data_IF_955362296862
#
_entry.id   IF_955362296862
#
_cell.length_a   1.000
_cell.length_b   1.000
_cell.length_c   1.000
_cell.angle_alpha   90.00
_cell.angle_beta   90.00
_cell.angle_gamma   90.00
#
_symmetry.space_group_name_H-M   'P 1'
#
loop_
_entity.id
_entity.type
_entity.pdbx_description
1 polymer ?
#
# COMPACT_ATOMS: atom_id res chain seq x y z
N UNK A 1 27.62 6.71 20.10
CA UNK A 1 26.86 5.44 20.76
C UNK A 1 27.31 4.46 20.01
N UNK A 2 27.37 3.40 19.62
CA UNK A 2 27.64 2.23 18.55
C UNK A 2 26.36 2.02 18.65
N UNK A 3 25.68 1.57 17.42
CA UNK A 3 24.40 1.00 16.89
C UNK A 3 24.54 -0.48 17.61
N UNK A 4 24.22 -1.18 18.53
CA UNK A 4 24.78 -2.83 18.85
C UNK A 4 23.50 -3.49 18.00
N UNK A 5 23.86 -3.51 16.59
CA UNK A 5 23.23 -4.59 15.74
C UNK A 5 22.73 -6.30 16.58
N UNK A 6 21.43 -6.49 16.74
CA UNK A 6 21.35 -7.55 17.44
C UNK A 6 20.95 -8.46 16.45
N UNK A 7 21.76 -9.74 16.38
CA UNK A 7 21.65 -10.57 15.78
C UNK A 7 20.47 -11.53 15.89
N UNK A 8 19.76 -11.96 14.78
CA UNK A 8 18.77 -12.54 15.00
C UNK A 8 18.89 -14.14 15.79
N UNK A 9 19.75 -14.40 16.00
CA UNK A 9 20.22 -15.88 16.31
C UNK A 9 20.06 -15.47 17.77
N UNK A 10 20.62 -14.67 18.21
CA UNK A 10 20.53 -14.34 19.90
C UNK A 10 18.91 -14.16 20.22
N UNK A 11 17.85 -13.82 19.79
CA UNK A 11 16.65 -13.78 19.76
C UNK A 11 15.59 -15.05 20.22
N UNK A 12 14.83 -14.74 20.94
CA UNK A 12 14.05 -15.83 21.57
C UNK A 12 13.01 -15.97 20.58
N UNK A 13 12.47 -17.26 20.22
CA UNK A 13 11.68 -17.67 19.10
C UNK A 13 10.18 -16.73 19.32
N UNK A 14 10.16 -16.33 20.69
CA UNK A 14 8.74 -15.40 20.83
C UNK A 14 8.86 -13.75 21.75
N UNK A 15 8.76 -12.97 20.75
CA UNK A 15 9.21 -11.67 21.00
C UNK A 15 8.36 -11.20 21.61
N UNK A 16 8.81 -10.25 22.66
CA UNK A 16 7.55 -8.90 23.25
C UNK A 16 7.78 -7.66 21.96
N UNK A 17 6.58 -6.96 22.54
CA UNK A 17 6.83 -5.94 21.83
C UNK A 17 7.50 -4.73 21.92
N UNK A 18 7.91 -4.70 22.76
CA UNK A 18 8.93 -3.49 22.80
C UNK A 18 9.99 -4.68 22.43
N UNK A 19 10.66 -6.01 22.47
CA UNK A 19 11.56 -6.28 21.53
C UNK A 19 11.41 -5.93 19.96
N UNK A 20 9.92 -6.19 19.08
CA UNK A 20 9.99 -6.52 18.24
C UNK A 20 9.58 -4.83 17.43
N UNK A 21 9.38 -3.60 18.25
CA UNK A 21 9.13 -2.24 17.69
C UNK A 21 10.96 -2.08 17.81
N UNK A 22 11.87 -2.63 18.06
CA UNK A 22 13.16 -2.07 18.52
C UNK A 22 13.67 -2.42 16.96
N UNK A 23 13.80 -3.78 17.37
CA UNK A 23 13.95 -4.58 16.10
C UNK A 23 13.66 -4.11 14.47
N UNK A 24 12.54 -4.23 14.72
CA UNK A 24 11.71 -3.05 13.63
C UNK A 24 12.00 -1.78 12.77
N UNK A 25 12.65 -0.89 13.63
CA UNK A 25 13.11 0.02 13.80
C UNK A 25 11.48 0.97 13.30
N UNK A 26 10.58 0.98 14.72
CA UNK A 26 9.77 1.71 13.91
C UNK A 26 8.89 2.08 15.64
N UNK A 27 7.90 3.14 15.68
CA UNK A 27 7.20 3.96 17.52
C UNK A 27 6.78 2.82 17.50
N UNK A 28 6.58 3.14 18.89
CA UNK A 28 5.64 2.19 19.71
C UNK A 28 4.10 1.94 19.39
N UNK A 29 3.74 3.32 19.04
CA UNK A 29 2.40 3.51 18.51
C UNK A 29 2.35 2.53 16.87
N UNK A 30 3.27 2.51 16.38
CA UNK A 30 3.15 2.14 15.09
C UNK A 30 3.57 0.18 15.34
N UNK A 31 3.87 -0.10 16.21
CA UNK A 31 3.59 -1.37 16.64
C UNK A 31 2.39 -2.28 17.22
N UNK A 32 1.84 -1.16 18.32
CA UNK A 32 0.84 -1.21 18.45
C UNK A 32 -0.45 -1.17 17.49
N UNK A 33 -0.70 -0.27 16.67
CA UNK A 33 -1.67 -0.70 15.57
C UNK A 33 -1.15 -1.71 15.12
N UNK A 34 -0.06 -2.34 14.84
CA UNK A 34 0.04 -3.17 13.61
C UNK A 34 -0.34 -4.64 13.94
N UNK A 35 -0.32 -4.94 15.39
CA UNK A 35 -0.63 -5.84 16.22
C UNK A 35 -2.07 -5.80 16.77
N UNK A 36 -3.15 -4.71 17.13
CA UNK A 36 -3.98 -4.70 17.01
C UNK A 36 -4.83 -5.00 15.69
N UNK A 37 -4.39 -4.59 14.50
CA UNK A 37 -5.00 -4.45 13.43
C UNK A 37 -4.86 -5.89 13.02
N UNK A 38 -3.68 -6.95 13.41
CA UNK A 38 -3.61 -8.51 12.85
C UNK A 38 -3.33 -7.88 11.87
N UNK A 39 -2.21 -6.61 11.48
CA UNK A 39 -1.42 -6.71 10.41
C UNK A 39 0.19 -7.55 10.73
N UNK A 40 0.81 -7.86 11.67
CA UNK A 40 1.22 -8.71 12.33
C UNK A 40 0.62 -9.43 13.07
N UNK A 41 0.87 -11.09 13.07
CA UNK A 41 0.17 -12.39 14.07
C UNK A 41 0.35 -11.95 15.28
N UNK A 42 -0.08 -12.23 16.67
CA UNK A 42 0.22 -12.17 17.47
C UNK A 42 -0.33 -12.81 18.35
N UNK A 43 -0.09 -13.02 19.53
CA UNK A 43 -0.87 -14.10 20.58
C UNK A 43 -0.92 -13.09 21.60
N UNK A 44 -2.60 -12.77 22.14
CA UNK A 44 -2.92 -11.70 22.78
C UNK A 44 -3.08 -12.43 24.12
N UNK A 45 -2.26 -12.04 25.16
CA UNK A 45 -2.66 -12.56 26.97
C UNK A 45 -3.40 -11.05 27.52
N UNK A 46 -3.90 -11.92 28.29
CA UNK A 46 -5.10 -11.20 29.77
C UNK A 46 -3.80 -10.58 30.69
N UNK A 47 -2.52 -10.70 30.18
CA UNK A 47 -1.75 -9.94 31.63
C UNK A 47 -1.61 -8.67 31.24
N UNK A 48 -1.06 -7.63 32.87
CA UNK A 48 -1.53 -6.08 32.48
C UNK A 48 0.48 -5.92 31.43
N UNK A 49 0.75 -6.97 31.55
CA UNK A 49 1.94 -6.64 31.45
C UNK A 49 2.80 -7.99 30.60
N UNK A 50 3.56 -7.39 29.38
CA UNK A 50 3.73 -8.12 27.88
C UNK A 50 2.50 -8.81 27.46
N UNK A 51 1.20 -8.15 27.22
CA UNK A 51 -0.07 -8.56 26.36
C UNK A 51 0.20 -8.91 24.90
N UNK A 52 1.74 -8.76 24.15
CA UNK A 52 1.57 -9.15 22.94
C UNK A 52 2.67 -10.32 22.68
N UNK A 53 2.39 -11.40 22.45
CA UNK A 53 3.59 -12.39 22.01
C UNK A 53 3.89 -12.60 20.66
N UNK A 54 5.25 -12.16 19.99
CA UNK A 54 5.03 -12.25 18.49
C UNK A 54 5.88 -13.25 17.91
N UNK A 55 5.67 -14.32 17.41
CA UNK A 55 6.49 -15.48 16.64
C UNK A 55 7.72 -14.41 15.97
N UNK A 56 8.99 -15.14 16.43
CA UNK A 56 10.31 -14.41 15.42
C UNK A 56 10.01 -14.28 14.27
N UNK A 57 9.51 -15.45 13.10
CA UNK A 57 9.00 -15.93 11.84
C UNK A 57 8.26 -14.32 11.60
N UNK A 58 7.56 -14.48 12.12
CA UNK A 58 6.40 -13.52 11.73
C UNK A 58 6.73 -11.88 11.71
N UNK A 59 7.99 -11.60 12.61
CA UNK A 59 8.45 -10.43 12.90
C UNK A 59 9.77 -10.44 11.42
N UNK A 60 9.98 -11.01 11.43
CA UNK A 60 11.07 -11.79 10.10
C UNK A 60 10.61 -11.44 8.93
N UNK A 61 9.40 -11.90 8.33
CA UNK A 61 8.20 -11.59 7.16
C UNK A 61 7.90 -10.27 7.40
N UNK A 62 7.37 -10.07 8.42
CA UNK A 62 7.87 -8.23 8.59
C UNK A 62 8.23 -7.52 7.69
N UNK A 63 9.27 -7.54 8.37
CA UNK A 63 10.74 -6.87 7.79
C UNK A 63 11.18 -7.47 6.14
N UNK A 64 10.90 -8.33 6.28
CA UNK A 64 11.26 -8.91 4.42
C UNK A 64 10.15 -7.66 3.83
N UNK A 65 9.24 -7.83 3.95
CA UNK A 65 8.11 -6.91 3.30
C UNK A 65 8.10 -5.52 3.38
N UNK A 66 8.68 -5.02 5.06
CA UNK A 66 8.92 -3.71 4.78
C UNK A 66 10.17 -3.62 3.90
N UNK A 67 11.20 -3.97 3.69
CA UNK A 67 12.56 -4.07 3.16
C UNK A 67 11.81 -3.76 2.11
N UNK A 68 11.12 -4.87 1.22
CA UNK A 68 10.48 -5.19 -0.07
C UNK A 68 9.96 -3.80 -0.35
N UNK A 69 9.29 -3.06 0.60
CA UNK A 69 8.48 -1.89 0.53
C UNK A 69 8.86 -0.68 0.05
N UNK A 70 10.29 -0.25 1.08
CA UNK A 70 11.25 0.57 1.25
C UNK A 70 12.20 0.39 -0.14
N UNK A 71 12.93 -0.65 -0.58
CA UNK A 71 13.67 -0.78 -1.64
C UNK A 71 13.16 -0.40 -2.80
N UNK A 72 11.32 -0.54 -2.86
CA UNK A 72 10.40 -0.26 -4.09
C UNK A 72 10.35 1.53 -3.58
N UNK A 73 10.20 2.41 -2.70
CA UNK A 73 10.38 3.13 -2.80
C UNK A 73 11.25 4.60 -3.14
N UNK A 74 12.39 4.08 -2.98
CA UNK A 74 13.38 4.86 -2.84
C UNK A 74 14.39 4.65 -4.13
N UNK A 75 14.41 3.63 -5.02
CA UNK A 75 15.50 3.50 -5.99
C UNK A 75 15.18 3.59 -6.89
N UNK A 76 13.45 2.99 -7.37
CA UNK A 76 13.36 3.03 -8.93
C UNK A 76 12.20 4.00 -9.37
N UNK A 77 11.62 5.14 -8.60
CA UNK A 77 10.34 6.03 -8.88
C UNK A 77 10.97 7.20 -10.26
N UNK A 78 12.49 6.84 -10.17
CA UNK A 78 13.10 7.84 -11.59
C UNK A 78 12.59 7.17 -12.82
N UNK A 79 12.50 5.73 -13.17
CA UNK A 79 12.08 4.97 -14.20
C UNK A 79 11.33 4.98 -14.58
N UNK A 80 9.63 4.56 -14.20
CA UNK A 80 8.75 4.52 -14.33
C UNK A 80 7.90 5.57 -15.95
N UNK A 81 7.91 4.51 -17.01
CA UNK A 81 7.46 4.80 -18.14
C UNK A 81 5.86 4.94 -17.86
N UNK A 82 5.24 6.28 -18.38
CA UNK A 82 4.31 6.14 -18.48
C UNK A 82 3.13 5.29 -19.06
N UNK A 83 3.92 5.01 -19.97
CA UNK A 83 2.83 4.07 -20.84
C UNK A 83 2.47 2.65 -20.50
N UNK A 84 3.89 2.43 -19.65
CA UNK A 84 3.98 0.98 -19.29
C UNK A 84 2.81 0.99 -17.94
N UNK A 85 2.90 2.01 -17.27
CA UNK A 85 1.85 2.00 -15.76
C UNK A 85 0.35 2.31 -16.25
N UNK A 86 0.53 3.23 -17.68
CA UNK A 86 -1.37 2.54 -18.15
C UNK A 86 -1.14 1.14 -18.79
N UNK A 87 -0.68 0.56 -19.53
CA UNK A 87 -0.87 -0.73 -19.61
C UNK A 87 -1.07 -1.73 -18.58
N UNK A 88 -0.49 -1.46 -17.03
CA UNK A 88 -0.82 -2.25 -15.85
C UNK A 88 -2.22 -1.74 -15.40
N UNK A 89 -2.50 -0.23 -15.37
CA UNK A 89 -4.07 -0.31 -14.95
C UNK A 89 -4.83 -0.38 -15.88
N UNK A 90 -4.61 -0.56 -17.32
CA UNK A 90 -5.88 -0.90 -18.06
C UNK A 90 -6.37 -2.42 -17.79
N UNK A 91 -4.94 -3.43 -17.67
CA UNK A 91 -4.75 -4.59 -17.28
C UNK A 91 -5.57 -4.68 -15.57
N UNK A 92 -5.20 -4.06 -15.12
CA UNK A 92 -5.49 -3.92 -13.56
C UNK A 92 -7.57 -4.01 -13.68
N UNK A 93 -7.61 -3.45 -14.05
CA UNK A 93 -9.29 -2.48 -14.25
C UNK A 93 -9.82 -3.04 -15.56
N UNK A 94 -9.20 -4.50 -16.31
CA UNK A 94 -10.32 -5.03 -17.22
C UNK A 94 -11.74 -5.28 -16.99
N UNK A 95 -12.08 -6.24 -15.67
CA UNK A 95 -13.02 -6.52 -15.17
C UNK A 95 -14.03 -5.04 -15.12
N UNK A 96 -13.78 -3.99 -14.98
CA UNK A 96 -14.44 -2.74 -14.77
C UNK A 96 -14.74 -2.39 -16.13
N UNK A 97 -16.70 -2.19 -15.87
CA UNK A 97 -17.37 -1.48 -16.89
C UNK A 97 -16.23 0.28 -17.66
N UNK A 98 -16.55 0.19 -18.62
CA UNK A 98 -16.03 1.46 -19.35
C UNK A 98 -16.69 3.00 -18.92
N UNK A 99 -17.97 2.82 -17.89
CA UNK A 99 -17.84 3.65 -17.39
C UNK A 99 -18.22 3.71 -15.75
N UNK A 100 -17.74 4.08 -14.79
CA UNK A 100 -17.84 3.96 -13.32
C UNK A 100 -18.53 5.05 -12.41
N UNK A 101 -18.84 4.90 -11.92
CA UNK A 101 -19.06 5.55 -10.68
C UNK A 101 -18.26 6.08 -9.12
N UNK A 102 -18.43 6.84 -8.76
CA UNK A 102 -17.59 7.24 -7.57
C UNK A 102 -17.34 5.98 -6.20
N UNK A 103 -18.92 5.48 -6.87
CA UNK A 103 -18.89 4.02 -5.84
C UNK A 103 -18.14 3.13 -6.08
N UNK A 104 -17.91 2.97 -7.30
CA UNK A 104 -16.96 1.49 -7.85
C UNK A 104 -15.39 2.40 -7.81
N UNK A 105 -15.57 3.51 -7.57
CA UNK A 105 -13.76 4.45 -7.52
C UNK A 105 -13.74 3.81 -6.00
N UNK A 106 -14.20 4.41 -4.84
CA UNK A 106 -14.10 4.02 -3.42
C UNK A 106 -14.31 2.61 -3.58
N UNK A 107 -14.80 1.46 -4.02
CA UNK A 107 -15.03 -0.31 -3.38
C UNK A 107 -13.58 -0.81 -4.33
N UNK A 108 -12.98 0.34 -5.23
CA UNK A 108 -11.73 -0.33 -6.05
C UNK A 108 -10.38 0.29 -4.92
N UNK A 109 -10.53 1.68 -4.31
CA UNK A 109 -9.69 2.26 -4.37
C UNK A 109 -9.41 2.66 -2.52
N UNK A 110 -10.71 2.69 -2.28
CA UNK A 110 -10.97 2.61 -0.72
C UNK A 110 -10.52 4.07 -0.14
N UNK A 111 -11.10 4.82 -1.70
CA UNK A 111 -10.75 6.49 -0.92
C UNK A 111 -12.44 6.76 -1.11
N UNK A 112 -12.66 7.95 0.12
CA UNK A 112 -14.42 8.25 0.39
C UNK A 112 -14.70 8.64 -0.79
N UNK A 113 -16.21 8.53 -1.07
CA UNK A 113 -16.81 9.06 -1.86
C UNK A 113 -16.98 10.81 -1.98
N UNK A 114 -16.95 11.60 -0.80
CA UNK A 114 -16.66 12.83 -0.80
C UNK A 114 -15.66 13.22 -1.69
N UNK A 115 -14.31 12.35 -1.12
CA UNK A 115 -12.61 12.49 -1.85
C UNK A 115 -13.28 12.74 -3.55
N UNK A 116 -13.68 11.68 -3.74
CA UNK A 116 -13.95 11.46 -5.46
C UNK A 116 -15.24 12.32 -6.02
N UNK A 117 -15.74 12.78 -5.64
CA UNK A 117 -16.64 14.18 -5.65
C UNK A 117 -15.63 14.88 -6.32
N UNK A 118 -15.31 15.18 -5.05
CA UNK A 118 -13.93 16.59 -5.00
C UNK A 118 -13.29 16.13 -6.06
N UNK A 119 -12.61 15.54 -6.12
CA UNK A 119 -11.97 15.23 -7.89
C UNK A 119 -12.60 15.97 -8.56
N UNK A 120 -13.60 15.29 -9.05
CA UNK A 120 -14.21 15.52 -10.19
C UNK A 120 -14.86 16.68 -10.24
N UNK A 121 -15.42 17.71 -9.19
CA UNK A 121 -15.72 19.17 -8.96
C UNK A 121 -14.73 19.91 -9.42
N UNK A 122 -13.15 19.76 -9.12
CA UNK A 122 -12.28 20.70 -9.04
C UNK A 122 -11.67 20.58 -10.41
N UNK A 123 -12.12 19.26 -11.61
CA UNK A 123 -11.62 18.87 -12.69
C UNK A 123 -10.48 18.15 -12.90
N UNK A 124 -9.89 17.22 -11.45
CA UNK A 124 -8.67 16.80 -11.81
C UNK A 124 -9.30 15.27 -12.13
N UNK A 125 -10.37 14.65 -12.29
CA UNK A 125 -10.99 13.64 -12.82
C UNK A 125 -11.60 13.68 -13.52
N UNK A 126 -12.11 13.53 -14.86
CA UNK A 126 -12.64 13.91 -15.74
C UNK A 126 -14.07 13.04 -15.15
N UNK A 127 -15.24 13.80 -15.74
CA UNK A 127 -16.72 12.96 -15.07
C UNK A 127 -17.55 13.81 -16.38
N UNK A 128 -18.99 13.28 -15.85
CA UNK A 128 -19.63 14.01 -16.77
C UNK A 128 -20.93 13.55 -15.56
N UNK A 129 -22.52 14.39 -16.10
CA UNK A 129 -23.55 13.86 -15.21
C UNK A 129 -24.47 13.51 -16.78
N UNK A 130 -25.23 12.06 -15.95
CA UNK A 130 -25.93 10.97 -16.66
C UNK A 130 -27.13 11.11 -15.78
N UNK A 131 -28.30 11.19 -16.00
CA UNK A 131 -29.43 10.59 -15.04
C UNK A 131 -29.01 11.20 -13.50
N UNK A 132 -29.06 12.44 -13.69
CA UNK A 132 -28.97 12.96 -12.46
C UNK A 132 -26.92 12.34 -11.71
N UNK A 133 -26.85 11.37 -12.21
CA UNK A 133 -25.43 10.80 -11.42
C UNK A 133 -24.46 11.13 -12.42
N UNK A 134 -23.30 11.22 -11.37
CA UNK A 134 -21.33 11.64 -11.77
C UNK A 134 -21.06 9.82 -12.59
N UNK A 135 -20.64 10.18 -13.84
CA UNK A 135 -20.12 9.16 -14.45
C UNK A 135 -18.54 9.60 -15.17
N UNK A 136 -17.93 8.65 -14.87
CA UNK A 136 -16.40 8.42 -14.82
C UNK A 136 -16.25 7.54 -16.12
N UNK A 137 -15.60 8.11 -17.52
CA UNK A 137 -15.30 7.17 -18.35
C UNK A 137 -13.80 6.41 -17.41
N UNK A 138 -13.67 5.22 -18.19
CA UNK A 138 -12.76 4.55 -17.19
C UNK A 138 -11.37 5.14 -17.50
N UNK A 139 -11.10 5.70 -19.05
CA UNK A 139 -9.96 5.81 -19.49
C UNK A 139 -9.38 7.05 -18.92
N UNK A 140 -10.71 7.68 -18.62
CA UNK A 140 -10.08 9.25 -17.49
C UNK A 140 -9.69 9.19 -16.21
N UNK A 141 -10.09 7.71 -15.37
CA UNK A 141 -9.43 7.23 -14.26
C UNK A 141 -8.61 6.66 -14.65
N UNK A 142 -8.03 6.09 -15.32
CA UNK A 142 -6.94 5.76 -16.06
C UNK A 142 -5.76 7.23 -15.94
N UNK A 143 -5.97 7.73 -16.60
CA UNK A 143 -4.97 9.10 -17.12
C UNK A 143 -5.00 9.85 -15.48
N UNK A 144 -5.85 9.75 -14.90
CA UNK A 144 -5.40 10.31 -13.32
C UNK A 144 -4.71 9.52 -12.57
N UNK A 145 -5.01 8.21 -12.22
CA UNK A 145 -4.07 6.94 -11.83
C UNK A 145 -2.30 7.49 -12.12
N UNK A 146 -2.04 7.78 -13.15
CA UNK A 146 -1.09 7.67 -13.43
C UNK A 146 -0.27 8.83 -13.91
N UNK A 147 -1.41 10.02 -13.12
CA UNK A 147 -1.02 11.53 -13.51
C UNK A 147 0.29 12.30 -12.16
N UNK A 148 1.31 12.68 -11.43
CA UNK A 148 1.93 12.83 -11.12
C UNK A 148 0.96 13.61 -9.69
N UNK A 149 -0.11 14.00 -9.83
CA UNK A 149 -1.31 15.21 -8.96
C UNK A 149 -1.30 13.30 -8.17
N UNK A 150 -1.94 12.71 -8.91
CA UNK A 150 -2.52 11.41 -8.08
C UNK A 150 -1.70 10.85 -6.92
N UNK A 151 -0.28 10.53 -7.47
CA UNK A 151 1.16 10.01 -6.57
C UNK A 151 1.00 10.76 -5.31
N UNK A 152 1.08 11.96 -5.30
CA UNK A 152 1.20 13.15 -4.28
C UNK A 152 0.08 12.48 -3.55
N UNK A 153 -0.88 12.40 -3.83
CA UNK A 153 -2.59 12.57 -3.24
C UNK A 153 -2.23 10.75 -2.40
N UNK A 154 -2.32 9.79 -3.46
CA UNK A 154 -2.25 8.57 -3.00
C UNK A 154 -1.34 7.96 -2.04
N UNK A 155 -0.14 8.94 -1.63
CA UNK A 155 1.03 8.30 -1.22
C UNK A 155 0.71 7.08 0.02
N UNK A 156 -0.42 7.75 1.11
CA UNK A 156 -0.34 7.28 2.29
C UNK A 156 -1.72 6.04 1.82
N UNK A 157 -2.12 6.04 1.02
CA UNK A 157 -3.21 5.10 0.77
C UNK A 157 -2.49 3.94 0.17
N UNK A 158 -3.30 2.54 1.34
CA UNK A 158 -2.57 1.46 1.31
C UNK A 158 -3.15 0.63 -0.12
N UNK A 159 -4.10 1.11 -1.05
CA UNK A 159 -4.60 0.00 -2.23
C UNK A 159 -3.93 0.55 -3.26
N UNK A 160 -2.91 1.95 -3.35
CA UNK A 160 -2.46 2.43 -3.91
C UNK A 160 -0.66 1.99 -3.65
N UNK A 161 -0.05 1.65 -2.76
CA UNK A 161 0.92 1.18 -2.28
C UNK A 161 1.14 -0.31 -2.79
N UNK A 162 -0.36 -1.01 -2.47
CA UNK A 162 -0.14 -2.16 -3.01
C UNK A 162 -0.20 -3.10 -4.37
N UNK A 163 -0.87 -1.78 -5.24
CA UNK A 163 -0.68 -1.19 -6.79
C UNK A 163 0.38 -1.52 -7.45
N UNK A 164 1.06 -0.31 -6.48
CA UNK A 164 2.48 -0.40 -7.14
C UNK A 164 3.72 -1.07 -7.00
N UNK A 165 3.33 -2.06 -5.54
CA UNK A 165 4.23 -3.34 -5.54
C UNK A 165 4.14 -4.14 -6.73
N UNK A 166 3.08 -4.44 -6.97
CA UNK A 166 2.34 -5.62 -8.06
C UNK A 166 3.25 -5.07 -9.43
N UNK A 167 2.97 -3.59 -9.90
CA UNK A 167 3.49 -2.76 -10.74
C UNK A 167 5.07 -3.08 -11.21
N UNK A 168 5.93 -2.93 -9.93
CA UNK A 168 7.18 -3.10 -9.93
C UNK A 168 7.50 -4.50 -9.86
N UNK A 169 6.87 -5.49 -9.40
CA UNK A 169 7.08 -7.06 -9.21
C UNK A 169 6.68 -7.69 -10.86
N UNK A 170 5.78 -6.89 -11.79
CA UNK A 170 5.24 -7.53 -13.08
C UNK A 170 6.86 -7.08 -13.74
N UNK A 171 6.68 -5.86 -13.61
CA UNK A 171 7.96 -5.12 -14.41
C UNK A 171 9.09 -5.77 -14.61
N UNK A 172 9.72 -6.10 -13.58
CA UNK A 172 11.01 -6.76 -13.16
C UNK A 172 10.56 -7.90 -13.69
N UNK A 173 9.67 -9.10 -13.91
CA UNK A 173 9.28 -10.43 -14.23
C UNK A 173 9.43 -10.22 -15.90
N UNK A 174 9.25 -9.29 -16.61
CA UNK A 174 9.28 -8.85 -17.86
C UNK A 174 10.38 -8.63 -19.03
N UNK A 175 11.32 -8.31 -17.22
CA UNK A 175 12.90 -7.65 -18.04
C UNK A 175 13.68 -8.93 -17.95
N UNK A 176 13.57 -10.00 -17.04
CA UNK A 176 13.97 -11.03 -16.84
C UNK A 176 13.96 -12.17 -17.54
N UNK A 177 12.47 -12.30 -18.22
CA UNK A 177 12.20 -13.04 -19.32
C UNK A 177 11.76 -12.67 -20.76
N UNK A 178 12.83 -11.68 -21.74
CA UNK A 178 12.43 -11.37 -22.68
C UNK A 178 11.41 -11.68 -23.64
#
# INVERSE_FOLDING_TARGET
MEKKYVSWDDLPDTLSKEQFYKICHISKKTASDLLNSGKVPCIKSDKRTHKFKIRKADAIEYLKHKEELTAYSSADCREIKKPDLIKFYTKLLRACPDVITPSDIHDITGFRKETIHRWCQKGKLKSFKSHNRLQIPKRYFISFLVSPEFSKIAAANQWYKMVMIQFYIETRRSRRNP
#
